data_IF_407847829885
#
_entry.id   IF_407847829885
#
_cell.length_a   1.000
_cell.length_b   1.000
_cell.length_c   1.000
_cell.angle_alpha   90.00
_cell.angle_beta   90.00
_cell.angle_gamma   90.00
#
_symmetry.space_group_name_H-M   'P 1'
#
loop_
_entity.id
_entity.type
_entity.pdbx_description
1 polymer ?
#
# COMPACT_ATOMS: atom_id res chain seq x y z
N UNK A 1 7.14 8.76 9.61
CA UNK A 1 7.15 7.06 10.18
C UNK A 1 8.17 6.40 9.00
N UNK A 2 8.38 5.40 10.33
CA UNK A 2 9.19 4.41 9.75
C UNK A 2 9.54 3.26 10.71
N UNK A 3 9.99 2.18 10.17
CA UNK A 3 10.38 0.88 11.17
C UNK A 3 10.53 1.29 12.43
N UNK A 4 11.72 2.78 12.37
CA UNK A 4 12.60 2.95 13.78
C UNK A 4 11.89 4.08 14.40
N UNK A 5 10.12 4.12 13.87
CA UNK A 5 9.28 5.07 14.77
C UNK A 5 8.68 6.13 13.92
N UNK A 6 7.92 6.87 14.79
CA UNK A 6 7.03 8.13 14.09
C UNK A 6 7.02 9.31 14.93
N UNK A 7 6.90 10.45 14.58
CA UNK A 7 7.42 11.80 14.77
C UNK A 7 6.41 12.65 14.05
N UNK A 8 5.74 13.81 14.58
CA UNK A 8 5.36 14.89 13.70
C UNK A 8 6.30 16.18 14.11
N UNK A 9 6.76 16.30 12.88
CA UNK A 9 7.33 17.83 12.89
C UNK A 9 6.68 18.64 12.35
N UNK A 10 6.71 20.01 13.31
CA UNK A 10 5.89 21.24 12.32
C UNK A 10 5.91 21.78 11.19
N UNK A 11 5.25 21.97 10.48
CA UNK A 11 5.33 22.36 9.41
C UNK A 11 5.63 23.93 9.83
N UNK A 12 6.60 24.86 9.07
CA UNK A 12 7.12 26.19 9.16
C UNK A 12 5.95 27.64 9.25
N UNK A 13 4.91 27.12 8.14
CA UNK A 13 4.00 28.25 7.92
C UNK A 13 2.86 27.66 8.79
N UNK A 14 2.72 26.92 9.29
CA UNK A 14 1.23 26.50 9.79
C UNK A 14 1.06 27.33 11.01
N UNK A 15 -0.23 27.89 11.08
CA UNK A 15 -1.01 28.90 12.14
C UNK A 15 -1.12 27.42 13.24
N UNK A 16 -1.35 26.46 13.42
CA UNK A 16 -1.53 24.83 14.37
C UNK A 16 -0.27 23.97 14.69
N UNK A 17 0.71 24.78 14.97
CA UNK A 17 1.83 24.03 15.46
C UNK A 17 1.63 22.72 16.17
N UNK A 18 1.66 21.59 15.77
CA UNK A 18 1.55 20.09 16.47
C UNK A 18 2.60 19.36 16.20
N UNK A 19 3.50 19.46 17.18
CA UNK A 19 4.68 18.99 17.57
C UNK A 19 4.29 17.96 18.54
N UNK A 20 4.99 16.27 17.86
CA UNK A 20 5.20 15.06 18.80
C UNK A 20 6.90 15.04 18.18
N UNK A 21 7.31 14.39 19.67
CA UNK A 21 8.94 14.24 19.65
C UNK A 21 8.45 12.34 18.83
N UNK A 22 9.44 11.75 18.64
CA UNK A 22 9.94 10.02 18.33
C UNK A 22 9.41 9.44 18.88
N UNK A 23 8.67 8.67 18.38
CA UNK A 23 7.50 7.56 19.44
C UNK A 23 8.81 6.11 18.80
N UNK A 24 9.68 5.34 19.44
CA UNK A 24 10.24 4.41 18.90
C UNK A 24 9.07 2.82 19.29
N UNK A 25 9.24 2.05 18.32
CA UNK A 25 8.27 1.26 18.34
C UNK A 25 9.03 0.11 19.98
N UNK A 26 8.22 -0.34 20.35
CA UNK A 26 8.66 -1.28 21.93
C UNK A 26 9.00 -2.36 21.08
N UNK A 27 9.13 -2.86 20.21
CA UNK A 27 9.41 -4.44 19.38
C UNK A 27 9.65 -4.05 17.67
N UNK A 28 10.27 -5.27 17.24
CA UNK A 28 10.41 -5.98 15.87
C UNK A 28 9.13 -6.34 16.04
N UNK A 29 8.15 -5.29 15.35
CA UNK A 29 6.84 -5.86 14.43
C UNK A 29 7.37 -7.27 13.78
N UNK A 30 8.36 -7.56 13.05
CA UNK A 30 8.86 -8.18 11.53
C UNK A 30 9.07 -9.62 12.59
N UNK A 31 9.00 -9.95 13.62
CA UNK A 31 9.11 -11.06 13.97
C UNK A 31 7.42 -11.81 14.29
N UNK A 32 7.23 -11.14 14.92
CA UNK A 32 5.41 -10.89 15.58
C UNK A 32 4.61 -11.26 14.23
N UNK A 33 4.93 -10.11 12.94
CA UNK A 33 4.40 -10.99 11.80
C UNK A 33 4.35 -12.11 11.30
N UNK A 34 5.94 -12.42 11.12
CA UNK A 34 6.35 -13.80 10.68
C UNK A 34 5.53 -14.86 11.41
N UNK A 35 5.63 -14.55 12.86
CA UNK A 35 5.02 -15.48 14.05
C UNK A 35 3.13 -16.05 13.74
N UNK A 36 2.84 -15.05 13.63
CA UNK A 36 1.20 -14.85 12.80
C UNK A 36 1.46 -15.60 11.61
N UNK A 37 1.88 -15.24 10.77
CA UNK A 37 1.67 -15.72 9.77
C UNK A 37 2.19 -17.84 9.99
N UNK A 38 2.69 -17.87 9.90
CA UNK A 38 3.28 -19.42 10.75
C UNK A 38 2.18 -20.21 11.65
N UNK A 39 1.92 -19.30 12.85
CA UNK A 39 0.50 -19.76 13.62
C UNK A 39 -0.81 -19.85 13.17
N UNK A 40 -1.05 -19.00 12.17
CA UNK A 40 -2.19 -19.04 10.54
C UNK A 40 -1.93 -20.45 10.09
N UNK A 41 -1.16 -20.63 9.45
CA UNK A 41 -0.59 -22.08 8.62
C UNK A 41 -0.67 -23.10 9.98
N UNK A 42 -0.22 -23.08 10.95
CA UNK A 42 -0.30 -24.05 11.61
C UNK A 42 -1.92 -24.64 12.22
N UNK A 43 -2.61 -23.96 12.86
CA UNK A 43 -4.00 -23.82 12.83
C UNK A 43 -4.78 -23.99 11.94
N UNK A 44 -4.99 -23.71 10.68
CA UNK A 44 -5.79 -23.46 9.47
C UNK A 44 -6.62 -22.35 9.53
N UNK A 45 -6.07 -21.50 10.03
CA UNK A 45 -7.21 -20.26 10.45
C UNK A 45 -6.64 -19.23 9.70
N UNK A 46 -6.46 -19.04 8.02
CA UNK A 46 -5.87 -18.06 7.09
C UNK A 46 -6.93 -16.97 7.60
N UNK A 47 -8.23 -16.24 7.93
CA UNK A 47 -9.08 -15.53 9.32
C UNK A 47 -7.76 -14.95 9.79
N UNK A 48 -6.85 -15.29 10.57
CA UNK A 48 -6.27 -14.90 11.93
C UNK A 48 -4.87 -13.98 11.80
N UNK A 49 -4.61 -13.67 10.22
CA UNK A 49 -3.75 -13.23 10.12
C UNK A 49 -4.02 -12.06 10.35
N UNK A 50 -3.10 -11.19 10.66
CA UNK A 50 -3.28 -9.28 11.07
C UNK A 50 -3.30 -8.99 9.98
N UNK A 51 -2.27 -8.97 8.86
CA UNK A 51 -2.43 -8.76 7.44
C UNK A 51 -3.19 -9.35 5.88
N UNK A 52 -3.80 -9.24 6.21
CA UNK A 52 -4.87 -9.92 4.73
C UNK A 52 -3.74 -9.58 3.39
N UNK A 53 -4.56 -10.93 2.42
CA UNK A 53 -3.66 -10.38 1.00
C UNK A 53 -4.55 -9.15 0.30
N UNK A 54 -5.68 -8.86 1.02
CA UNK A 54 -6.75 -7.92 0.60
C UNK A 54 -6.47 -6.97 0.78
N UNK A 55 -5.93 -6.28 2.21
CA UNK A 55 -5.57 -5.25 2.99
C UNK A 55 -4.25 -4.69 2.16
N UNK A 56 -3.17 -5.51 2.17
CA UNK A 56 -1.59 -5.62 1.28
C UNK A 56 -1.91 -5.50 -0.21
N UNK A 57 -2.78 -5.90 -0.86
CA UNK A 57 -3.51 -5.28 -1.86
C UNK A 57 -4.23 -3.91 -2.48
N UNK A 58 -5.03 -3.52 -1.14
CA UNK A 58 -5.28 -2.44 -1.18
C UNK A 58 -4.42 -1.18 -0.57
N UNK A 59 -3.62 -1.42 0.44
CA UNK A 59 -2.21 -0.20 0.84
C UNK A 59 -1.48 -0.30 -0.56
N UNK A 60 -1.00 -1.50 -1.02
CA UNK A 60 -0.36 -1.47 -2.39
C UNK A 60 -1.03 -0.88 -3.86
N UNK A 61 -2.61 -0.76 -3.88
CA UNK A 61 -3.37 0.24 -4.43
C UNK A 61 -3.35 1.50 -4.37
N UNK A 62 -3.47 1.72 -3.18
CA UNK A 62 -3.09 3.68 -2.39
C UNK A 62 -1.90 3.82 -3.09
N UNK A 63 -1.19 3.06 -2.54
CA UNK A 63 0.38 3.88 -3.19
C UNK A 63 0.73 3.96 -4.68
N UNK A 64 0.55 3.01 -5.45
CA UNK A 64 0.56 3.26 -6.88
C UNK A 64 -0.43 4.19 -7.52
N UNK A 65 -1.45 4.56 -6.59
CA UNK A 65 -2.05 6.05 -7.06
C UNK A 65 -1.71 7.01 -7.21
N UNK A 66 -0.93 7.37 -5.68
CA UNK A 66 0.32 8.41 -5.63
C UNK A 66 1.13 8.23 -6.60
N UNK A 67 1.73 7.50 -7.10
CA UNK A 67 2.93 7.10 -8.62
C UNK A 67 2.32 7.48 -9.55
N UNK A 68 0.88 7.20 -10.27
CA UNK A 68 0.30 7.15 -11.10
C UNK A 68 -0.13 8.66 -11.48
N UNK A 69 -0.79 9.01 -10.30
CA UNK A 69 -1.23 10.19 -10.59
C UNK A 69 -0.10 11.41 -10.61
N UNK A 70 1.25 11.00 -9.79
CA UNK A 70 2.73 11.81 -10.18
C UNK A 70 3.32 12.02 -11.52
N UNK A 71 3.29 10.57 -12.35
CA UNK A 71 3.65 10.52 -13.77
C UNK A 71 2.80 10.90 -14.29
N UNK A 72 1.47 10.91 -14.33
CA UNK A 72 0.44 11.33 -15.14
C UNK A 72 -0.40 13.07 -15.31
N UNK A 73 0.69 13.40 -13.88
CA UNK A 73 0.67 14.74 -14.00
C UNK A 73 -1.36 15.37 -13.89
N UNK A 74 -1.84 14.16 -13.54
CA UNK A 74 -3.43 14.60 -12.90
C UNK A 74 -3.79 13.84 -11.60
N UNK A 75 -5.17 14.41 -10.95
CA UNK A 75 -5.76 13.13 -10.09
C UNK A 75 -6.30 12.32 -11.33
N UNK A 76 -5.91 10.80 -9.90
CA UNK A 76 -6.35 9.46 -10.48
C UNK A 76 -8.03 9.45 -9.77
N UNK A 77 -8.81 8.65 -9.74
CA UNK A 77 -9.38 8.02 -8.85
C UNK A 77 -9.78 6.47 -9.15
N UNK A 78 -9.91 5.78 -8.12
CA UNK A 78 -9.75 4.63 -8.62
C UNK A 78 -11.59 3.93 -8.22
N UNK A 79 -12.05 3.07 -8.94
CA UNK A 79 -13.61 2.15 -8.45
C UNK A 79 -12.91 0.75 -8.23
N UNK A 80 -13.33 0.92 -6.64
CA UNK A 80 -12.72 -0.09 -6.22
C UNK A 80 -13.77 -1.37 -6.55
N UNK A 81 -15.12 -1.38 -7.07
CA UNK A 81 -16.20 -2.26 -7.40
C UNK A 81 -15.49 -2.84 -8.86
N UNK A 82 -15.66 -1.95 -9.81
CA UNK A 82 -14.76 -2.53 -11.18
C UNK A 82 -12.81 -2.91 -11.11
N UNK A 83 -12.18 -2.46 -10.15
CA UNK A 83 -10.43 -2.73 -10.06
C UNK A 83 -9.97 -2.07 -11.11
N UNK A 84 -10.47 -0.95 -10.89
CA UNK A 84 -9.56 0.11 -11.95
C UNK A 84 -9.98 1.41 -11.85
N UNK A 85 -9.09 2.18 -12.66
CA UNK A 85 -9.47 3.97 -12.79
C UNK A 85 -10.50 3.82 -13.42
N UNK A 86 -11.30 5.15 -12.93
CA UNK A 86 -12.16 5.72 -13.89
C UNK A 86 -11.92 5.91 -15.23
N UNK A 87 -10.75 7.01 -15.41
CA UNK A 87 -10.37 7.15 -16.70
C UNK A 87 -9.74 6.37 -17.36
N UNK A 88 -10.03 5.95 -18.62
CA UNK A 88 -9.98 4.89 -19.65
C UNK A 88 -8.27 4.95 -20.20
N UNK A 89 -7.92 6.43 -20.62
CA UNK A 89 -6.52 6.81 -20.86
C UNK A 89 -5.50 5.85 -19.41
N UNK A 90 -5.83 6.58 -18.04
CA UNK A 90 -5.08 5.93 -17.45
C UNK A 90 -4.98 4.25 -17.83
N UNK A 91 -5.86 3.40 -17.33
CA UNK A 91 -6.48 2.39 -17.10
C UNK A 91 -5.64 1.44 -18.85
N UNK A 92 -5.17 2.16 -19.63
CA UNK A 92 -4.61 1.86 -20.64
C UNK A 92 -3.10 1.79 -20.84
N UNK A 93 -2.93 2.52 -19.98
CA UNK A 93 -1.58 3.31 -20.02
C UNK A 93 -0.63 2.77 -18.53
N UNK A 94 -1.28 2.24 -17.32
CA UNK A 94 -0.83 2.26 -15.99
C UNK A 94 -1.36 0.77 -15.21
N UNK A 95 -2.48 0.53 -15.82
CA UNK A 95 -3.12 -0.48 -14.91
C UNK A 95 -2.50 -2.16 -15.68
N UNK A 96 -2.14 -2.23 -16.24
CA UNK A 96 -1.25 -3.45 -16.50
C UNK A 96 0.10 -3.23 -17.33
N UNK A 97 1.46 -3.98 -16.49
CA UNK A 97 2.66 -3.69 -17.25
C UNK A 97 2.89 -4.05 -18.64
N UNK A 98 3.17 -3.00 -18.98
CA UNK A 98 4.01 -4.02 -20.65
C UNK A 98 4.67 -4.64 -20.85
N UNK A 99 5.08 -5.82 -21.12
CA UNK A 99 5.87 -6.67 -20.97
C UNK A 99 6.40 -6.63 -22.47
N UNK A 100 7.42 -6.99 -22.42
CA UNK A 100 8.59 -6.95 -23.50
C UNK A 100 8.62 -8.43 -23.82
N UNK A 101 8.97 -8.49 -25.47
CA UNK A 101 9.75 -10.09 -25.72
C UNK A 101 8.32 -10.76 -26.15
N UNK A 102 7.20 -10.12 -26.48
CA UNK A 102 6.25 -11.13 -26.74
C UNK A 102 5.53 -11.92 -25.58
N UNK A 103 6.28 -11.77 -24.17
CA UNK A 103 5.46 -12.50 -22.98
C UNK A 103 4.23 -11.50 -22.43
N UNK A 104 3.26 -12.29 -22.17
CA UNK A 104 1.85 -12.12 -21.63
C UNK A 104 1.83 -12.79 -20.29
N UNK A 105 0.69 -11.92 -19.67
CA UNK A 105 -0.04 -12.67 -18.52
C UNK A 105 -0.40 -13.83 -18.86
N UNK A 106 -0.41 -15.24 -18.26
CA UNK A 106 -1.68 -16.45 -18.24
C UNK A 106 -2.76 -15.49 -17.66
N UNK A 107 -4.09 -15.90 -18.70
CA UNK A 107 -5.39 -15.80 -18.87
C UNK A 107 -5.57 -16.83 -17.41
N UNK A 108 -6.33 -16.45 -16.30
CA UNK A 108 -6.92 -17.62 -15.63
C UNK A 108 -8.35 -17.37 -15.72
#
# INVERSE_FOLDING_TARGET
LNRGGWEVIEERQSENKVAKPLVKPSDNGLDKHAQNFIDAIRSNTPQSVNCSVQQGAHVATVAQMGNISYRSGQKVVWDQNASQFTDSAINREYLTSKYQNGYLLPMF
#
